data_IF_686862614830
#
_entry.id   IF_686862614830
#
_cell.length_a   1.000
_cell.length_b   1.000
_cell.length_c   1.000
_cell.angle_alpha   90.00
_cell.angle_beta   90.00
_cell.angle_gamma   90.00
#
_symmetry.space_group_name_H-M   'P 1'
#
loop_
_entity.id
_entity.type
_entity.pdbx_description
1 polymer ?
#
# COMPACT_ATOMS: atom_id res chain seq x y z
N UNK A 1 -13.28 12.18 -13.91
CA UNK A 1 -12.37 12.37 -13.07
C UNK A 1 -12.57 11.82 -11.95
N UNK A 2 -12.34 10.79 -11.47
CA UNK A 2 -12.82 9.64 -10.34
C UNK A 2 -11.89 10.55 -9.27
N UNK A 3 -12.41 11.16 -8.12
CA UNK A 3 -11.54 11.49 -7.07
C UNK A 3 -11.72 9.86 -6.60
N UNK A 4 -10.37 9.18 -5.91
CA UNK A 4 -10.17 8.42 -5.24
C UNK A 4 -10.02 9.34 -3.66
N UNK A 5 -10.65 8.56 -3.07
CA UNK A 5 -10.43 8.86 -1.45
C UNK A 5 -9.72 8.02 -0.37
N UNK A 6 -8.37 9.51 -0.74
CA UNK A 6 -6.86 8.93 0.08
C UNK A 6 -7.12 8.80 1.49
N UNK A 7 -8.11 9.35 2.19
CA UNK A 7 -8.69 9.84 3.57
C UNK A 7 -9.35 8.55 4.01
N UNK A 8 -10.03 7.69 3.47
CA UNK A 8 -10.43 6.27 3.54
C UNK A 8 -9.38 5.17 4.52
N UNK A 9 -10.32 4.51 5.83
CA UNK A 9 -9.14 3.62 6.55
C UNK A 9 -8.57 2.56 5.53
N UNK A 10 -7.45 2.13 5.85
CA UNK A 10 -7.34 0.70 4.90
C UNK A 10 -5.99 -0.02 5.62
N UNK A 11 -6.76 -1.27 4.91
CA UNK A 11 -5.19 -2.34 5.59
C UNK A 11 -4.41 -2.76 4.24
N UNK A 12 -2.95 -2.54 4.86
CA UNK A 12 -1.85 -3.29 3.99
C UNK A 12 -1.94 -4.76 4.47
N UNK A 13 -1.38 -5.81 3.58
CA UNK A 13 -1.17 -7.25 3.75
C UNK A 13 0.02 -6.97 3.23
N UNK A 14 0.97 -6.46 3.81
CA UNK A 14 2.62 -7.27 3.52
C UNK A 14 3.06 -8.86 3.21
N UNK A 15 3.20 -8.81 2.06
CA UNK A 15 3.53 -10.61 1.85
C UNK A 15 4.89 -11.00 2.63
N UNK A 16 4.88 -12.18 2.73
CA UNK A 16 6.52 -12.96 3.08
C UNK A 16 6.18 -13.76 2.61
N UNK A 17 7.65 -14.76 1.82
CA UNK A 17 9.11 -14.79 2.67
C UNK A 17 10.06 -15.49 1.47
N UNK A 18 11.27 -14.62 2.09
CA UNK A 18 12.46 -15.70 1.80
C UNK A 18 12.87 -16.29 2.81
N UNK A 19 12.66 -17.15 3.20
CA UNK A 19 13.36 -18.31 4.15
C UNK A 19 12.92 -17.47 5.92
N UNK A 20 12.39 -18.63 6.95
CA UNK A 20 12.28 -18.45 8.14
C UNK A 20 11.00 -17.36 8.79
N UNK A 21 11.10 -16.37 9.05
CA UNK A 21 10.26 -16.09 9.90
C UNK A 21 8.95 -15.67 9.48
N UNK A 22 7.73 -16.01 10.50
CA UNK A 22 6.75 -15.95 9.85
C UNK A 22 6.30 -14.83 9.94
N UNK A 23 4.38 -14.44 9.46
CA UNK A 23 3.62 -13.53 9.70
C UNK A 23 3.55 -12.41 8.02
N UNK A 24 2.32 -12.64 7.70
CA UNK A 24 1.69 -11.66 6.76
C UNK A 24 1.83 -10.93 7.72
N UNK A 25 2.24 -9.54 7.61
CA UNK A 25 1.99 -8.61 8.24
C UNK A 25 1.11 -7.46 7.66
N UNK A 26 0.20 -8.03 8.60
CA UNK A 26 -1.00 -7.09 8.64
C UNK A 26 -1.07 -5.74 9.20
N UNK A 27 -1.09 -4.53 8.77
CA UNK A 27 -1.47 -3.47 9.21
C UNK A 27 -2.39 -2.50 8.66
N UNK A 28 -3.31 -2.17 9.31
CA UNK A 28 -4.38 -1.06 9.45
C UNK A 28 -4.12 0.41 9.22
N UNK A 29 -3.97 1.17 8.39
CA UNK A 29 -3.84 2.63 8.73
C UNK A 29 -5.10 3.42 8.33
N UNK A 30 -4.94 4.66 9.12
CA UNK A 30 -6.37 5.43 9.29
C UNK A 30 -6.38 5.97 7.70
N UNK A 31 -5.77 5.96 6.65
CA UNK A 31 -5.93 6.77 5.44
C UNK A 31 -4.97 5.66 4.64
N UNK A 32 -5.62 5.64 3.49
CA UNK A 32 -4.98 4.58 1.80
C UNK A 32 -3.86 5.05 1.37
N UNK A 33 -4.30 6.68 1.45
CA UNK A 33 -2.05 7.30 1.34
C UNK A 33 -1.40 6.91 2.39
N UNK A 34 -1.50 6.71 3.39
CA UNK A 34 -0.19 6.52 4.68
C UNK A 34 -0.27 4.69 4.07
N UNK A 35 -1.18 3.48 4.17
CA UNK A 35 -1.30 2.83 3.37
C UNK A 35 0.09 2.70 2.08
N UNK A 36 -0.45 3.27 1.22
CA UNK A 36 0.34 3.69 -0.02
C UNK A 36 1.89 3.89 0.30
N UNK A 37 2.15 4.57 0.75
CA UNK A 37 3.38 5.30 1.45
C UNK A 37 4.20 4.42 1.69
N UNK A 38 3.42 3.48 2.79
CA UNK A 38 4.20 2.27 3.95
C UNK A 38 4.35 1.35 2.56
N UNK A 39 3.44 1.13 1.86
CA UNK A 39 3.76 -0.30 1.11
C UNK A 39 5.05 0.21 -0.12
N UNK A 40 4.81 1.13 -0.37
CA UNK A 40 5.80 1.79 -1.21
C UNK A 40 7.42 2.07 -0.34
N UNK A 41 7.74 2.78 0.35
CA UNK A 41 8.91 3.45 1.06
C UNK A 41 9.21 2.69 1.94
N UNK A 42 8.23 1.62 2.94
CA UNK A 42 8.40 0.88 4.52
C UNK A 42 9.04 -0.39 3.91
N UNK A 43 7.82 -1.14 3.18
CA UNK A 43 8.38 -2.49 2.51
C UNK A 43 8.95 -2.71 1.81
N UNK A 44 10.28 -3.09 1.81
CA UNK A 44 11.31 -4.07 0.46
C UNK A 44 10.83 -4.19 -0.46
N UNK A 45 11.76 -3.89 -1.29
CA UNK A 45 10.99 -4.31 -2.73
C UNK A 45 10.60 -5.68 -2.64
N UNK A 46 11.07 -6.94 -2.19
CA UNK A 46 11.34 -8.00 -2.61
C UNK A 46 9.60 -8.53 -1.63
N UNK A 47 9.38 -7.91 -1.09
CA UNK A 47 8.23 -7.80 -0.67
C UNK A 47 7.04 -7.03 -0.91
N UNK A 48 7.03 -6.12 -1.38
CA UNK A 48 6.13 -5.31 -2.29
C UNK A 48 5.44 -5.92 -3.06
N UNK A 49 6.24 -6.86 -4.13
CA UNK A 49 5.56 -7.64 -5.30
C UNK A 49 4.21 -8.74 -4.66
N UNK A 50 4.12 -9.01 -3.27
CA UNK A 50 3.22 -9.46 -2.78
C UNK A 50 2.37 -8.72 -2.02
N UNK A 51 2.34 -7.33 -1.73
CA UNK A 51 1.68 -6.85 -0.71
C UNK A 51 -0.25 -6.63 -1.56
N UNK A 52 -0.80 -6.92 -0.84
CA UNK A 52 -2.40 -6.42 -1.07
C UNK A 52 -2.67 -5.43 -0.08
N UNK A 53 -3.40 -4.44 -0.50
CA UNK A 53 -4.21 -3.50 0.09
C UNK A 53 -5.40 -3.51 -0.10
N UNK A 54 -6.35 -3.51 1.13
CA UNK A 54 -7.75 -3.34 1.41
C UNK A 54 -8.03 -2.29 1.87
N UNK A 55 -9.08 -1.40 0.89
CA UNK A 55 -9.92 -0.15 0.88
C UNK A 55 -11.05 -0.93 0.71
N UNK A 56 -12.03 -0.48 2.01
CA UNK A 56 -13.68 -0.03 1.86
C UNK A 56 -14.11 -1.20 1.18
N UNK A 57 -13.61 -2.92 1.82
CA UNK A 57 -13.89 -4.20 1.18
C UNK A 57 -13.09 -4.33 -0.26
N UNK A 58 -12.37 -3.28 -0.80
CA UNK A 58 -11.63 -3.35 -2.06
C UNK A 58 -10.26 -3.75 -1.98
N UNK A 59 -10.27 -5.12 -2.58
CA UNK A 59 -9.03 -5.46 -2.70
C UNK A 59 -8.01 -4.84 -4.06
N UNK A 60 -6.44 -4.56 -3.81
CA UNK A 60 -5.67 -3.96 -4.59
C UNK A 60 -4.69 -4.43 -4.51
N UNK A 61 -3.67 -4.94 -5.72
CA UNK A 61 -2.72 -5.52 -6.10
C UNK A 61 -1.43 -4.76 -6.06
N UNK A 62 -0.45 -4.97 -5.89
CA UNK A 62 0.65 -3.93 -5.90
C UNK A 62 1.12 -2.97 -7.37
N UNK A 63 0.32 -4.00 -8.30
CA UNK A 63 0.84 -3.14 -9.20
C UNK A 63 -0.43 -2.00 -9.14
N UNK A 64 -1.38 -2.29 -8.98
CA UNK A 64 -2.76 -0.96 -8.31
C UNK A 64 -2.44 -0.46 -7.38
N UNK A 65 -1.99 -0.80 -6.34
CA UNK A 65 -1.30 0.19 -5.23
C UNK A 65 -0.38 1.10 -5.79
N UNK A 66 0.54 0.44 -7.11
CA UNK A 66 1.88 1.16 -7.61
C UNK A 66 0.91 2.74 -8.42
N UNK A 67 0.06 2.37 -9.35
CA UNK A 67 -0.72 2.91 -9.81
C UNK A 67 -1.43 4.51 -9.26
N UNK A 68 -2.00 4.10 -8.03
CA UNK A 68 -2.41 4.81 -7.14
C UNK A 68 -1.38 5.83 -6.69
N UNK A 69 -0.48 5.38 -6.24
CA UNK A 69 0.75 6.02 -5.64
C UNK A 69 1.32 6.90 -6.68
N UNK A 70 1.50 6.40 -7.72
CA UNK A 70 1.77 6.91 -9.02
C UNK A 70 0.94 8.22 -9.33
N UNK A 71 -0.28 8.45 -8.92
CA UNK A 71 -0.96 9.13 -9.79
C UNK A 71 -1.01 10.18 -9.27
N UNK A 72 -1.93 11.55 -10.14
CA UNK A 72 -1.64 13.07 -9.51
C UNK A 72 -2.28 13.35 -8.27
N UNK A 73 -3.72 12.82 -8.34
CA UNK A 73 -4.87 12.90 -6.95
C UNK A 73 -3.90 12.28 -5.61
N UNK A 74 -3.04 11.62 -5.30
CA UNK A 74 -2.41 11.00 -4.29
C UNK A 74 -2.00 12.78 -3.58
N UNK A 75 -2.73 12.53 -2.57
CA UNK A 75 -2.69 13.98 -1.51
C UNK A 75 -1.53 13.71 -0.73
N UNK A 76 -0.46 13.12 -0.26
CA UNK A 76 0.81 13.11 0.34
C UNK A 76 2.05 13.21 -0.41
N UNK A 77 3.18 13.84 0.45
CA UNK A 77 4.44 14.23 -0.01
C UNK A 77 4.84 12.88 -0.72
N UNK A 78 5.41 12.52 -1.91
CA UNK A 78 6.39 11.62 -2.06
C UNK A 78 7.59 11.63 -1.60
N UNK A 79 8.12 11.13 -1.08
CA UNK A 79 9.37 11.28 -0.55
C UNK A 79 10.18 10.40 -2.09
N UNK A 80 10.65 11.55 -3.44
CA UNK A 80 11.35 11.48 -4.49
C UNK A 80 12.46 11.03 -4.34
N UNK A 81 13.25 9.97 -3.52
CA UNK A 81 14.68 9.58 -3.62
C UNK A 81 15.34 9.38 -4.33
#
# INVERSE_FOLDING_TARGET
MTKFDYTSEAGLYAGKKLRGSSGLRYRRFETVAEALRFAMETVPRSQQQGSILEVDEVRFDHKQIRTLYEAHDYPLPREAK
#
